data_IF_444479772004
#
_entry.id   IF_444479772004
#
_cell.length_a   1.000
_cell.length_b   1.000
_cell.length_c   1.000
_cell.angle_alpha   90.00
_cell.angle_beta   90.00
_cell.angle_gamma   90.00
#
_symmetry.space_group_name_H-M   'P 1'
#
loop_
_entity.id
_entity.type
_entity.pdbx_description
1 polymer ?
#
# COMPACT_ATOMS: atom_id res chain seq x y z
N UNK A 1 -12.26 3.88 3.05
CA UNK A 1 -11.13 3.61 2.29
C UNK A 1 -11.38 2.28 1.31
N UNK A 2 -12.21 1.29 1.67
CA UNK A 2 -12.46 0.23 0.82
C UNK A 2 -13.36 0.87 -0.86
N UNK A 3 -14.23 1.28 -0.65
CA UNK A 3 -14.84 1.87 -1.62
C UNK A 3 -13.86 2.33 -2.80
N UNK A 4 -13.18 3.70 -2.11
CA UNK A 4 -12.24 3.83 -2.84
C UNK A 4 -11.14 3.32 -3.48
N UNK A 5 -10.52 2.02 -3.00
CA UNK A 5 -10.14 1.69 -3.82
C UNK A 5 -10.28 -0.02 -4.85
N UNK A 6 -11.89 0.31 -4.41
CA UNK A 6 -12.85 -0.59 -5.37
C UNK A 6 -12.88 0.09 -6.70
N UNK A 7 -13.24 1.60 -6.73
CA UNK A 7 -13.26 2.58 -7.91
C UNK A 7 -12.21 2.97 -8.43
N UNK A 8 -11.04 3.09 -7.86
CA UNK A 8 -9.58 3.11 -8.17
C UNK A 8 -9.34 1.55 -9.13
N UNK A 9 -9.23 0.57 -8.94
CA UNK A 9 -9.28 -1.02 -9.47
C UNK A 9 -10.07 -0.46 -10.74
N UNK A 10 -10.96 -0.52 -10.52
CA UNK A 10 -11.87 -0.02 -12.00
C UNK A 10 -12.25 0.46 -12.87
N UNK A 11 -11.08 2.00 -12.33
CA UNK A 11 -10.92 2.36 -13.75
C UNK A 11 -9.29 2.81 -14.07
N UNK A 12 -8.41 1.88 -13.35
CA UNK A 12 -7.72 1.48 -13.92
C UNK A 12 -6.86 0.08 -14.80
N UNK A 13 -8.25 -0.81 -14.52
CA UNK A 13 -8.07 -2.00 -15.33
C UNK A 13 -9.34 -1.81 -16.27
N UNK A 14 -10.03 -0.38 -16.31
CA UNK A 14 -11.07 -0.15 -17.72
C UNK A 14 -10.63 -0.46 -19.20
N UNK A 15 -9.38 -0.28 -19.15
CA UNK A 15 -8.65 -0.37 -20.79
C UNK A 15 -7.73 -1.33 -20.80
N UNK A 16 -7.04 -1.79 -20.09
CA UNK A 16 -6.32 -2.81 -19.74
C UNK A 16 -6.49 -4.08 -18.57
N UNK A 17 -6.88 -5.18 -18.44
CA UNK A 17 -7.14 -6.33 -18.05
C UNK A 17 -5.45 -6.30 -16.74
N UNK A 18 -5.09 -5.32 -15.94
CA UNK A 18 -4.47 -5.66 -14.95
C UNK A 18 -5.07 -6.08 -14.32
N UNK A 19 -4.44 -7.83 -13.30
CA UNK A 19 -4.80 -8.42 -12.81
C UNK A 19 -5.27 -7.93 -10.92
N UNK A 20 -5.31 -6.62 -10.93
CA UNK A 20 -5.19 -6.27 -9.71
C UNK A 20 -6.41 -6.55 -8.72
N UNK A 21 -6.88 -7.94 -8.08
CA UNK A 21 -7.41 -9.23 -7.99
C UNK A 21 -7.52 -8.70 -6.16
N UNK A 22 -6.68 -8.18 -5.55
CA UNK A 22 -6.61 -7.90 -4.08
C UNK A 22 -5.81 -9.07 -3.52
N UNK A 23 -5.04 -10.28 -4.37
CA UNK A 23 -4.26 -10.98 -3.95
C UNK A 23 -2.61 -10.72 -3.56
N UNK A 24 -2.18 -11.24 -2.90
CA UNK A 24 -0.83 -10.97 -2.19
C UNK A 24 0.47 -10.93 -3.31
N UNK A 25 0.17 -11.84 -4.51
CA UNK A 25 1.15 -12.10 -5.79
C UNK A 25 0.23 -10.48 -6.58
N UNK A 26 -0.65 -9.69 -6.22
CA UNK A 26 -0.72 -8.76 -7.40
C UNK A 26 -0.24 -7.73 -6.64
N UNK A 27 0.70 -7.90 -5.44
CA UNK A 27 1.44 -6.77 -5.33
C UNK A 27 3.19 -6.35 -6.02
N UNK A 28 3.28 -7.71 -6.53
CA UNK A 28 4.53 -7.50 -7.43
C UNK A 28 3.65 -6.46 -8.76
N UNK A 29 3.14 -6.87 -8.81
CA UNK A 29 2.42 -5.87 -10.25
C UNK A 29 2.49 -4.22 -9.69
N UNK A 30 1.86 -4.07 -8.42
CA UNK A 30 2.10 -2.31 -8.23
C UNK A 30 3.51 -2.58 -7.83
N UNK A 31 4.04 -3.24 -7.28
CA UNK A 31 5.60 -2.61 -7.42
C UNK A 31 6.10 -2.16 -8.89
N UNK A 32 5.85 -3.01 -10.07
CA UNK A 32 6.23 -2.65 -11.27
C UNK A 32 5.89 -1.66 -11.61
N UNK A 33 4.33 -1.17 -11.41
CA UNK A 33 3.49 -0.22 -11.97
C UNK A 33 4.05 1.05 -11.50
N UNK A 34 4.15 1.18 -10.38
CA UNK A 34 5.30 2.47 -9.47
C UNK A 34 6.15 2.72 -9.92
N UNK A 35 7.41 1.46 -10.25
CA UNK A 35 8.35 1.90 -10.99
C UNK A 35 8.40 2.57 -12.10
N UNK A 36 7.33 1.86 -13.07
CA UNK A 36 7.25 2.24 -14.35
C UNK A 36 6.67 3.85 -14.50
N UNK A 37 5.59 4.35 -13.31
CA UNK A 37 5.76 5.96 -13.09
C UNK A 37 7.25 6.86 -12.92
N UNK A 38 8.00 6.09 -11.77
CA UNK A 38 8.88 6.47 -11.63
C UNK A 38 10.39 6.78 -12.65
N UNK A 39 10.18 5.78 -13.93
CA UNK A 39 10.93 5.72 -14.57
C UNK A 39 10.98 6.61 -15.70
N UNK A 40 9.45 6.81 -15.99
CA UNK A 40 8.71 7.55 -17.00
C UNK A 40 8.90 8.85 -16.45
N UNK A 41 9.93 9.66 -15.61
CA UNK A 41 10.05 10.68 -15.15
C UNK A 41 9.04 11.56 -14.66
N UNK A 42 7.75 10.96 -14.27
CA UNK A 42 6.39 11.65 -14.31
C UNK A 42 6.49 12.58 -12.88
N UNK A 43 5.82 13.54 -12.92
CA UNK A 43 5.89 14.72 -12.04
C UNK A 43 4.69 14.64 -10.13
N UNK A 44 5.51 14.27 -9.76
CA UNK A 44 4.77 13.62 -8.48
C UNK A 44 3.67 14.32 -8.42
N UNK A 45 3.02 15.58 -8.60
CA UNK A 45 1.65 15.97 -8.19
C UNK A 45 0.85 15.46 -8.85
N UNK A 46 1.04 15.44 -10.56
CA UNK A 46 0.55 14.50 -11.39
C UNK A 46 0.10 12.65 -10.80
N UNK A 47 1.40 12.23 -10.39
CA UNK A 47 1.02 11.21 -10.16
C UNK A 47 0.44 10.60 -8.58
N UNK A 48 -0.11 11.82 -7.87
CA UNK A 48 -0.21 11.53 -6.33
C UNK A 48 -1.63 11.30 -6.34
N UNK A 49 -2.47 11.17 -7.06
CA UNK A 49 -3.92 10.21 -6.89
C UNK A 49 -4.15 9.24 -7.53
N UNK A 50 -2.72 9.15 -8.12
CA UNK A 50 -2.22 7.44 -8.74
C UNK A 50 -1.47 6.57 -7.44
N UNK A 51 -0.79 7.51 -6.93
CA UNK A 51 -0.02 6.81 -6.06
C UNK A 51 -1.00 6.63 -4.72
N UNK A 52 -1.91 7.22 -4.05
CA UNK A 52 -2.85 7.47 -3.22
C UNK A 52 -3.67 6.30 -3.49
N UNK A 53 -4.32 5.56 -4.99
CA UNK A 53 -5.04 4.81 -5.39
C UNK A 53 -4.13 3.76 -5.07
N UNK A 54 -2.94 3.61 -5.61
CA UNK A 54 -2.32 2.10 -5.36
C UNK A 54 -1.86 1.90 -3.70
N UNK A 55 -1.79 2.90 -3.09
CA UNK A 55 -1.82 3.03 -1.62
C UNK A 55 -3.07 2.17 -0.82
N UNK A 56 -4.26 2.74 -1.46
CA UNK A 56 -5.84 2.78 -0.77
C UNK A 56 -5.67 0.71 -1.26
N UNK A 57 -5.20 0.24 -2.55
CA UNK A 57 -4.92 -1.05 -2.65
C UNK A 57 -4.09 -2.26 -2.05
N UNK A 58 -3.25 -1.47 -1.66
CA UNK A 58 -2.41 -2.29 -0.72
C UNK A 58 -2.91 -2.19 0.31
N UNK A 59 -3.30 -1.51 1.01
CA UNK A 59 -3.82 -1.57 2.51
C UNK A 59 -5.34 -2.30 2.24
N UNK A 60 -5.66 -2.30 1.42
CA UNK A 60 -7.11 -3.46 1.08
C UNK A 60 -6.64 -4.77 1.02
N UNK A 61 -5.46 -5.47 0.13
CA UNK A 61 -4.74 -6.39 0.33
C UNK A 61 -4.06 -6.69 1.92
N UNK A 62 -3.34 -6.10 2.87
CA UNK A 62 -3.55 -6.25 4.40
C UNK A 62 -4.63 -6.09 4.72
N UNK A 63 -6.04 -5.82 4.43
CA UNK A 63 -7.43 -5.87 5.36
C UNK A 63 -7.50 -7.67 4.96
N UNK A 64 -7.66 -8.01 3.63
CA UNK A 64 -8.38 -8.65 2.86
C UNK A 64 -7.42 -9.95 3.55
N UNK A 65 -6.10 -10.30 3.58
CA UNK A 65 -5.03 -10.99 3.63
C UNK A 65 -4.25 -11.29 4.81
N UNK A 66 -4.07 -10.36 5.58
CA UNK A 66 -3.25 -10.17 6.44
C UNK A 66 -4.32 -9.65 8.28
N UNK A 67 -5.43 -9.80 8.01
CA UNK A 67 -6.59 -9.14 9.05
C UNK A 67 -6.47 -7.82 9.70
N UNK A 68 -5.58 -7.02 8.96
CA UNK A 68 -5.62 -5.74 9.03
C UNK A 68 -7.27 -4.75 9.07
N UNK A 69 -7.29 -3.56 10.11
CA UNK A 69 -7.94 -2.89 9.73
C UNK A 69 -7.78 -1.29 9.78
N UNK A 70 -8.37 -0.54 8.63
CA UNK A 70 -8.44 0.44 8.50
C UNK A 70 -8.58 1.48 9.48
N UNK A 71 -7.97 2.28 10.12
CA UNK A 71 -8.03 3.22 11.46
C UNK A 71 -7.36 4.44 10.49
N UNK A 72 -8.06 5.90 11.26
CA UNK A 72 -7.97 7.29 11.18
C UNK A 72 -6.93 7.42 12.35
N UNK A 73 -5.51 7.83 11.70
CA UNK A 73 -4.00 8.22 12.54
C UNK A 73 -4.37 9.44 13.24
N UNK A 74 -4.68 9.29 14.19
CA UNK A 74 -4.71 10.55 15.65
C UNK A 74 -3.36 11.59 15.23
N UNK A 75 -3.25 12.60 15.52
CA UNK A 75 -2.69 14.21 15.28
C UNK A 75 -1.31 13.71 15.33
N UNK A 76 -0.41 13.20 16.05
CA UNK A 76 0.66 12.17 16.38
C UNK A 76 1.30 11.38 15.06
N UNK A 77 -0.08 10.87 15.32
CA UNK A 77 0.09 9.30 13.61
C UNK A 77 0.45 10.41 12.24
N UNK A 78 -0.45 11.45 11.92
CA UNK A 78 -0.39 12.52 11.06
C UNK A 78 0.47 13.06 10.70
N UNK A 79 1.04 13.33 11.95
CA UNK A 79 2.15 14.32 11.64
C UNK A 79 3.40 13.97 11.40
N UNK A 80 3.83 12.28 12.20
CA UNK A 80 4.91 11.32 11.58
C UNK A 80 4.73 10.82 9.93
N UNK A 81 3.80 10.43 9.84
CA UNK A 81 3.42 9.69 8.29
C UNK A 81 2.91 10.34 7.50
N UNK A 82 2.76 11.69 7.43
CA UNK A 82 2.03 12.48 6.66
C UNK A 82 0.95 12.09 5.51
N UNK A 83 0.20 11.48 6.16
CA UNK A 83 -0.80 10.54 6.19
C UNK A 83 -2.50 10.92 6.71
N UNK A 84 -3.46 10.86 6.49
CA UNK A 84 -4.81 10.47 7.00
C UNK A 84 -4.92 9.47 7.56
N UNK A 85 -4.30 8.15 7.14
CA UNK A 85 -5.37 6.69 7.33
C UNK A 85 -4.11 5.92 7.06
N UNK A 86 -4.02 4.72 8.06
CA UNK A 86 -3.35 3.35 7.63
C UNK A 86 -3.76 2.15 7.90
N UNK A 87 -3.49 1.24 8.46
CA UNK A 87 -3.84 -0.20 9.10
C UNK A 87 -3.22 -0.61 10.31
N UNK A 88 -4.28 -1.19 11.26
CA UNK A 88 -3.93 -1.53 12.33
C UNK A 88 -3.65 -3.05 11.74
N UNK A 89 -2.83 -4.02 12.16
CA UNK A 89 -2.37 -5.09 12.05
C UNK A 89 -3.31 -6.01 13.59
N UNK A 90 -3.21 -7.45 13.66
CA UNK A 90 -3.81 -7.69 14.56
C UNK A 90 -2.87 -8.04 15.75
N UNK A 91 -1.30 -7.94 15.79
CA UNK A 91 -0.33 -7.52 16.82
C UNK A 91 -0.42 -5.86 17.21
N UNK A 92 -1.47 -5.15 16.90
CA UNK A 92 -1.40 -3.60 17.25
C UNK A 92 -1.05 -2.79 16.86
N UNK A 93 0.13 -3.28 15.96
CA UNK A 93 1.47 -2.25 14.78
C UNK A 93 0.33 -1.48 14.14
N UNK A 94 0.35 -0.22 13.56
CA UNK A 94 0.03 0.51 12.75
C UNK A 94 1.21 0.92 11.47
N UNK A 95 0.28 0.52 10.69
CA UNK A 95 1.77 1.06 9.19
C UNK A 95 1.04 2.17 8.11
N UNK A 96 1.69 2.30 7.19
CA UNK A 96 1.18 3.50 6.31
C UNK A 96 1.21 2.78 5.03
N UNK A 97 0.31 2.39 4.46
CA UNK A 97 0.32 1.48 3.02
C UNK A 97 0.75 2.64 1.97
N UNK A 98 -0.22 3.69 1.90
CA UNK A 98 0.05 4.78 1.17
C UNK A 98 1.37 5.72 1.26
N UNK A 99 2.18 6.10 2.45
CA UNK A 99 3.49 6.44 2.36
C UNK A 99 4.36 4.69 1.78
N UNK A 100 3.92 4.02 2.34
CA UNK A 100 5.07 2.89 1.83
C UNK A 100 4.96 2.83 -0.05
N UNK A 101 4.20 3.29 -0.22
CA UNK A 101 3.98 3.46 -2.15
C UNK A 101 4.77 4.43 -2.38
N UNK A 102 4.83 5.71 -1.38
CA UNK A 102 5.54 7.01 -1.86
C UNK A 102 6.67 6.48 -1.58
N UNK A 103 7.10 6.06 -0.69
CA UNK A 103 8.66 5.68 -0.62
C UNK A 103 9.32 5.08 -1.52
N UNK A 104 8.53 3.79 -2.18
CA UNK A 104 9.08 2.68 -3.52
C UNK A 104 8.75 4.35 -4.70
N UNK A 105 8.21 4.65 -4.84
CA UNK A 105 8.21 5.66 -5.85
C UNK A 105 9.42 6.70 -5.77
N UNK A 106 9.87 6.80 -5.11
CA UNK A 106 10.84 8.15 -4.53
C UNK A 106 12.29 7.80 -4.11
N UNK A 107 12.46 6.35 -3.60
CA UNK A 107 13.90 5.43 -3.35
C UNK A 107 14.38 4.31 -4.59
N UNK A 108 12.34 4.08 -4.66
CA UNK A 108 12.74 2.26 -5.41
C UNK A 108 13.01 1.54 -4.56
N UNK A 109 13.75 0.22 -5.88
CA UNK A 109 14.28 -0.60 -5.13
C UNK A 109 13.81 -1.91 -4.53
N UNK A 110 14.98 -2.53 -3.94
CA UNK A 110 14.19 -4.09 -3.37
C UNK A 110 13.54 -3.52 -1.97
N UNK A 111 13.99 -2.79 -1.20
CA UNK A 111 13.73 -2.09 0.34
C UNK A 111 12.47 -2.28 0.46
N UNK A 112 12.10 -1.13 -0.25
CA UNK A 112 10.44 -0.99 -0.96
C UNK A 112 9.86 -1.61 -1.53
N UNK A 113 9.82 -2.57 -1.96
CA UNK A 113 8.96 -3.64 -2.65
C UNK A 113 7.70 -4.26 -1.31
N UNK A 114 6.49 -3.61 -1.93
CA UNK A 114 5.03 -3.97 -1.33
C UNK A 114 5.06 -5.03 -1.13
N UNK A 115 5.80 -6.27 -2.25
CA UNK A 115 5.12 -7.54 -1.62
C UNK A 115 6.60 -7.87 -0.34
N UNK A 116 7.80 -7.97 -0.62
CA UNK A 116 8.87 -8.30 0.56
C UNK A 116 7.70 -7.43 2.10
N UNK A 117 7.51 -6.25 1.72
CA UNK A 117 6.72 -5.77 2.80
C UNK A 117 5.54 -6.52 3.57
N UNK A 118 4.96 -7.10 2.74
CA UNK A 118 3.65 -7.91 2.90
C UNK A 118 4.47 -9.21 3.76
N UNK A 119 5.17 -9.81 3.39
CA UNK A 119 5.91 -10.65 3.58
C UNK A 119 6.53 -10.66 5.35
N UNK A 120 7.39 -9.81 5.27
CA UNK A 120 7.67 -9.19 6.62
C UNK A 120 6.91 -9.24 7.59
N UNK A 121 5.53 -8.19 7.07
CA UNK A 121 4.56 -8.06 8.48
C UNK A 121 4.03 -9.85 9.31
N UNK A 122 4.01 -10.72 8.38
CA UNK A 122 3.49 -11.46 8.50
C UNK A 122 4.49 -12.81 9.59
N UNK A 123 5.80 -12.21 9.10
CA UNK A 123 6.90 -13.40 9.57
C UNK A 123 7.00 -12.66 11.21
N UNK A 124 6.45 -11.27 11.97
CA UNK A 124 6.76 -11.01 12.95
C UNK A 124 5.48 -11.75 13.43
N UNK A 125 4.71 -12.88 13.46
CA UNK A 125 3.79 -13.21 14.39
C UNK A 125 4.50 -13.47 15.70
N UNK A 126 3.34 -12.73 16.51
CA UNK A 126 4.22 -12.58 18.37
C UNK A 126 5.04 -13.76 18.52
N UNK A 127 6.44 -13.40 18.80
CA UNK A 127 7.08 -13.89 20.22
C UNK A 127 6.32 -13.82 21.30
N UNK A 128 5.21 -15.18 21.77
CA UNK A 128 4.76 -14.76 22.84
C UNK A 128 6.52 -15.38 23.88
N UNK A 129 6.75 -14.19 24.66
CA UNK A 129 7.38 -14.52 26.00
C UNK A 129 6.41 -15.27 26.59
N UNK A 130 6.31 -16.07 27.14
CA UNK A 130 6.11 -17.26 28.11
C UNK A 130 6.76 -16.48 29.52
#
# INVERSE_FOLDING_TARGET
MRPYAAAFVARVTARNRLPLNYSVASLRLVDALVDGLRKGGADRERVRGTLFGLGAYVGEVLVRRAGGAWVDFDEEQRAYFGQPVGIRMPDGRIWNPVGKVHNRFLAGGPQESLQTFYLVLHGRARRVVV
#
